data_IF_434693825365
#
_entry.id   IF_434693825365
#
_cell.length_a   1.000
_cell.length_b   1.000
_cell.length_c   1.000
_cell.angle_alpha   90.00
_cell.angle_beta   90.00
_cell.angle_gamma   90.00
#
_symmetry.space_group_name_H-M   'P 1'
#
loop_
_entity.id
_entity.type
_entity.pdbx_description
1 polymer ?
#
# COMPACT_ATOMS: atom_id res chain seq x y z
N UNK A 1 -19.94 -14.96 3.48
CA UNK A 1 -18.35 -15.01 3.58
C UNK A 1 -17.73 -13.63 4.22
N UNK A 2 -16.65 -13.54 5.30
CA UNK A 2 -16.24 -12.96 6.28
C UNK A 2 -14.49 -12.84 5.24
N UNK A 3 -14.32 -11.11 5.06
CA UNK A 3 -13.29 -11.07 4.57
C UNK A 3 -12.40 -10.04 5.30
N UNK A 4 -11.14 -10.11 6.06
CA UNK A 4 -10.66 -9.53 6.71
C UNK A 4 -9.54 -8.27 5.86
N UNK A 5 -9.76 -7.26 5.58
CA UNK A 5 -8.70 -6.58 4.62
C UNK A 5 -7.85 -5.79 5.55
N UNK A 6 -6.79 -5.58 5.14
CA UNK A 6 -5.19 -5.62 5.74
C UNK A 6 -4.43 -4.63 4.90
N UNK A 7 -4.37 -3.50 4.82
CA UNK A 7 -3.29 -2.04 4.31
C UNK A 7 -2.59 -1.08 5.39
N UNK A 8 -1.07 -1.20 4.16
CA UNK A 8 0.00 -0.24 4.73
C UNK A 8 0.52 0.14 3.37
N UNK A 9 -0.26 0.29 2.74
CA UNK A 9 0.62 0.67 1.25
C UNK A 9 0.73 2.24 1.67
N UNK A 10 0.41 2.92 2.15
CA UNK A 10 0.49 4.76 2.74
C UNK A 10 0.79 5.45 3.47
N UNK A 11 0.58 6.12 4.12
CA UNK A 11 1.10 6.73 5.46
C UNK A 11 0.15 6.30 6.68
N UNK A 12 -1.28 5.68 5.92
CA UNK A 12 -2.36 5.16 6.79
C UNK A 12 -1.92 3.72 7.62
N UNK A 13 -2.41 3.05 8.19
CA UNK A 13 -2.37 2.05 8.15
C UNK A 13 -3.55 1.36 8.62
N UNK A 14 -4.13 0.50 8.11
CA UNK A 14 -6.19 -0.06 8.83
C UNK A 14 -6.20 -1.16 8.04
N UNK A 15 -7.82 -1.80 9.16
CA UNK A 15 -8.00 -3.08 8.68
C UNK A 15 -9.32 -3.02 9.05
N UNK A 16 -9.91 -3.85 8.21
CA UNK A 16 -11.49 -4.21 7.83
C UNK A 16 -12.27 -5.31 7.47
N UNK A 17 -13.31 -5.41 8.78
CA UNK A 17 -14.38 -6.73 7.94
C UNK A 17 -15.19 -6.79 7.06
N UNK A 18 -15.58 -7.07 6.70
CA UNK A 18 -16.98 -7.01 5.40
C UNK A 18 -17.10 -8.55 5.53
N UNK A 19 -18.97 -8.61 5.45
CA UNK A 19 -19.30 -9.60 5.54
C UNK A 19 -20.17 -9.51 4.75
N UNK A 20 -20.42 -10.63 3.43
CA UNK A 20 -21.14 -10.49 2.36
C UNK A 20 -21.87 -8.96 1.73
N UNK A 21 -20.53 -8.10 1.75
CA UNK A 21 -20.82 -6.99 0.93
C UNK A 21 -21.07 -5.98 2.55
N UNK A 22 -21.55 -6.25 3.50
CA UNK A 22 -21.22 -5.74 4.71
C UNK A 22 -20.18 -5.03 5.24
N UNK A 23 -20.10 -3.56 5.46
CA UNK A 23 -18.76 -3.60 6.72
C UNK A 23 -19.79 -4.00 8.18
N UNK A 24 -18.71 -4.79 8.49
CA UNK A 24 -18.73 -4.78 10.25
C UNK A 24 -18.07 -3.61 10.89
N UNK A 25 -16.69 -3.49 10.61
CA UNK A 25 -15.74 -2.56 11.03
C UNK A 25 -14.52 -2.26 10.05
N UNK A 26 -14.03 -1.01 10.34
CA UNK A 26 -13.11 -0.77 10.32
C UNK A 26 -12.09 0.41 11.11
N UNK A 27 -11.29 -0.09 11.11
CA UNK A 27 -10.04 0.93 11.92
C UNK A 27 -8.99 1.42 11.17
N UNK A 28 -8.95 2.78 10.88
CA UNK A 28 -7.65 3.32 10.25
C UNK A 28 -6.90 3.91 11.34
N UNK A 29 -5.86 4.32 11.36
CA UNK A 29 -4.92 4.88 12.01
C UNK A 29 -3.79 5.49 11.18
N UNK A 30 -3.45 6.62 11.54
CA UNK A 30 -2.87 7.67 10.62
C UNK A 30 -1.90 8.32 12.23
N UNK A 31 -1.06 7.69 12.93
CA UNK A 31 -0.47 7.88 14.53
C UNK A 31 0.90 8.39 14.36
N UNK A 32 1.42 8.57 13.40
CA UNK A 32 3.10 8.24 12.55
C UNK A 32 4.04 7.29 13.12
N UNK A 33 3.45 6.01 13.97
CA UNK A 33 3.91 4.95 14.51
C UNK A 33 4.42 4.29 13.30
N UNK A 34 5.22 3.11 13.49
CA UNK A 34 5.87 2.44 12.29
C UNK A 34 3.98 1.49 12.60
N UNK A 35 4.17 0.99 11.43
CA UNK A 35 3.01 0.26 10.94
C UNK A 35 3.10 -1.32 11.86
N UNK A 36 4.07 -1.68 11.62
CA UNK A 36 4.75 -2.95 12.61
C UNK A 36 4.19 -3.36 14.16
N UNK A 37 3.87 -1.41 14.44
CA UNK A 37 3.56 -1.97 16.09
C UNK A 37 2.04 -2.27 16.17
N UNK A 38 1.77 -1.36 15.07
CA UNK A 38 0.02 -1.04 14.76
C UNK A 38 -0.79 -2.03 14.27
N UNK A 39 -0.39 -3.04 13.17
CA UNK A 39 -1.00 -2.76 11.98
C UNK A 39 -1.69 -4.57 12.83
N UNK A 40 -1.04 -5.72 13.21
CA UNK A 40 -1.48 -6.87 14.46
C UNK A 40 -2.44 -6.44 15.48
N UNK A 41 -2.50 -5.44 16.12
CA UNK A 41 -3.29 -5.50 17.67
C UNK A 41 -4.28 -4.81 16.71
N UNK A 42 -4.20 -3.83 15.96
CA UNK A 42 -5.82 -3.32 15.10
C UNK A 42 -6.21 -4.20 14.87
N UNK A 43 -5.75 -4.99 14.01
CA UNK A 43 -6.47 -6.80 13.72
C UNK A 43 -7.12 -7.29 14.54
N UNK A 44 -6.61 -7.86 16.10
CA UNK A 44 -6.97 -8.18 17.31
C UNK A 44 -7.84 -7.82 17.67
N UNK A 45 -7.98 -6.19 17.63
CA UNK A 45 -8.83 -5.82 18.53
C UNK A 45 -10.49 -5.20 17.88
N UNK A 46 -9.84 -5.52 16.15
CA UNK A 46 -11.54 -4.95 15.06
C UNK A 46 -12.22 -6.86 15.03
N UNK A 47 -10.91 -7.43 14.89
CA UNK A 47 -11.84 -9.31 15.70
C UNK A 47 -12.76 -9.35 16.53
N UNK A 48 -12.03 -8.70 17.82
CA UNK A 48 -13.05 -9.06 19.30
C UNK A 48 -14.21 -8.06 19.46
N UNK A 49 -13.87 -6.76 18.58
CA UNK A 49 -14.88 -6.04 18.68
C UNK A 49 -15.93 -6.42 17.89
N UNK A 50 -15.76 -7.71 16.46
CA UNK A 50 -17.16 -8.18 16.34
C UNK A 50 -17.32 -9.07 16.60
N UNK A 51 -16.30 -10.03 17.85
CA UNK A 51 -17.21 -11.29 18.37
C UNK A 51 -16.63 -12.38 17.35
N UNK A 52 -15.22 -12.05 16.84
CA UNK A 52 -15.07 -12.88 15.49
C UNK A 52 -13.75 -13.55 16.09
N UNK A 53 -13.49 -14.66 15.64
CA UNK A 53 -11.88 -15.12 15.64
C UNK A 53 -11.42 -15.24 14.13
N UNK A 54 -10.01 -15.55 14.00
CA UNK A 54 -9.54 -15.36 13.04
C UNK A 54 -10.15 -16.80 11.76
N UNK A 55 -10.51 -17.97 12.61
CA UNK A 55 -10.75 -18.91 11.90
C UNK A 55 -11.98 -19.07 11.26
N UNK A 56 -13.52 -17.79 11.62
CA UNK A 56 -13.92 -17.53 10.70
C UNK A 56 -13.88 -16.49 9.81
N UNK A 57 -12.30 -16.19 9.35
CA UNK A 57 -12.13 -15.36 8.21
C UNK A 57 -11.86 -16.54 6.71
N UNK A 58 -12.83 -16.09 5.56
CA UNK A 58 -12.91 -16.90 4.88
C UNK A 58 -12.15 -16.65 3.34
N UNK A 59 -11.04 -15.29 4.08
CA UNK A 59 -10.85 -14.06 3.08
C UNK A 59 -9.87 -13.50 3.64
N UNK A 60 -8.76 -13.54 3.64
CA UNK A 60 -7.66 -12.13 3.37
C UNK A 60 -7.41 -11.06 2.59
N UNK A 61 -7.71 -9.89 2.04
CA UNK A 61 -7.61 -8.68 1.62
C UNK A 61 -6.32 -8.42 1.82
N UNK A 62 -5.70 -8.05 1.01
CA UNK A 62 -3.76 -7.51 1.26
C UNK A 62 -3.53 -6.20 0.02
N UNK A 63 -3.32 -5.18 0.15
CA UNK A 63 -2.83 -3.86 -0.63
C UNK A 63 -1.43 -4.68 -1.12
N UNK A 64 -1.55 -4.95 -2.62
CA UNK A 64 -0.02 -5.23 -3.08
C UNK A 64 0.63 -4.38 -4.00
N UNK A 65 0.22 -3.52 -4.03
CA UNK A 65 0.71 -1.97 -4.11
C UNK A 65 0.30 -1.58 -5.42
N UNK A 66 0.61 -0.11 -6.14
CA UNK A 66 2.14 0.63 -5.53
C UNK A 66 1.78 1.38 -4.28
N UNK A 67 3.02 1.33 -3.59
CA UNK A 67 2.70 1.94 -2.32
C UNK A 67 4.34 2.21 -1.53
N UNK A 68 4.16 2.25 -0.37
CA UNK A 68 4.87 2.22 0.83
C UNK A 68 5.83 1.14 0.66
N UNK A 69 7.13 0.49 0.26
CA UNK A 69 7.69 -0.52 0.28
C UNK A 69 8.01 -1.50 1.61
N UNK A 70 8.13 -0.60 2.86
CA UNK A 70 8.14 -1.26 4.00
C UNK A 70 6.64 -1.47 4.66
N UNK A 71 5.69 -0.37 4.56
CA UNK A 71 4.29 -0.59 4.84
C UNK A 71 3.70 -2.17 4.25
N UNK A 72 3.64 -1.87 2.81
CA UNK A 72 3.56 -3.07 1.71
C UNK A 72 4.08 -4.53 2.47
N UNK A 73 4.89 -4.57 2.82
CA UNK A 73 6.05 -6.26 3.28
C UNK A 73 5.69 -6.04 4.72
N UNK A 74 5.55 -5.37 5.33
CA UNK A 74 4.81 -5.61 6.71
C UNK A 74 3.47 -6.40 6.96
N UNK A 75 2.37 -5.30 6.12
CA UNK A 75 0.73 -5.83 5.89
C UNK A 75 1.21 -7.44 4.96
N UNK A 76 2.08 -7.64 4.01
CA UNK A 76 1.91 -8.92 3.59
C UNK A 76 2.33 -10.11 4.34
N UNK A 77 3.48 -9.56 5.09
CA UNK A 77 3.97 -10.50 6.32
C UNK A 77 3.01 -10.59 7.64
N UNK A 78 1.99 -10.20 8.12
CA UNK A 78 1.24 -9.57 8.58
C UNK A 78 -0.28 -10.79 8.36
N UNK A 79 -0.07 -10.26 7.27
CA UNK A 79 -1.66 -11.32 6.68
C UNK A 79 -1.40 -12.81 6.29
N UNK A 80 -0.39 -13.11 5.71
CA UNK A 80 0.99 -14.60 5.61
C UNK A 80 0.73 -15.12 7.03
N UNK A 81 1.08 -14.64 8.08
CA UNK A 81 1.33 -15.23 9.14
C UNK A 81 -0.22 -15.22 9.73
N UNK A 82 -1.48 -14.90 9.51
CA UNK A 82 -2.77 -14.77 10.10
C UNK A 82 -3.25 -15.87 9.53
N UNK A 83 -2.88 -16.13 8.35
CA UNK A 83 -3.76 -17.14 7.14
C UNK A 83 -2.80 -18.58 6.81
N UNK A 84 -1.55 -18.62 7.92
CA UNK A 84 -0.94 -19.81 7.76
C UNK A 84 -1.29 -21.19 8.94
N UNK A 85 -2.07 -20.47 10.02
CA UNK A 85 -2.65 -21.84 10.54
C UNK A 85 -3.38 -22.78 9.94
N UNK A 86 -4.30 -21.68 9.02
CA UNK A 86 -5.53 -22.06 9.13
C UNK A 86 -5.95 -22.06 7.60
N UNK A 87 -4.91 -21.67 6.53
CA UNK A 87 -5.05 -22.23 5.48
C UNK A 87 -5.41 -20.69 4.80
N UNK A 88 -5.95 -20.23 5.37
CA UNK A 88 -6.55 -18.91 4.64
C UNK A 88 -6.43 -18.01 3.38
N UNK A 89 -7.30 -18.26 2.17
CA UNK A 89 -6.57 -17.79 0.79
C UNK A 89 -6.49 -16.25 0.98
N UNK A 90 -5.33 -15.67 0.83
CA UNK A 90 -5.02 -14.10 0.28
C UNK A 90 -5.16 -13.42 -1.22
N UNK A 91 -5.73 -12.47 -0.79
CA UNK A 91 -5.86 -11.80 -2.07
C UNK A 91 -5.12 -10.62 -2.54
N UNK A 92 -4.66 -10.13 -3.42
CA UNK A 92 -3.76 -8.96 -3.45
C UNK A 92 -4.98 -8.13 -4.48
N UNK A 93 -5.28 -6.77 -3.68
CA UNK A 93 -5.83 -5.86 -4.29
C UNK A 93 -4.79 -4.55 -4.90
N UNK A 94 -4.97 -3.69 -6.04
CA UNK A 94 -4.14 -2.41 -6.32
C UNK A 94 -3.96 -1.42 -5.05
N UNK A 95 -3.46 -0.96 -4.87
CA UNK A 95 -3.58 -0.07 -3.82
C UNK A 95 -4.08 1.78 -4.72
N UNK A 96 -4.13 1.50 -6.14
CA UNK A 96 -4.76 2.52 -6.59
C UNK A 96 -6.11 2.44 -7.10
N UNK A 97 -6.21 1.10 -7.01
CA UNK A 97 -7.71 0.39 -7.62
C UNK A 97 -8.49 0.38 -5.91
N UNK A 98 -8.14 0.33 -5.01
CA UNK A 98 -8.86 0.34 -3.34
C UNK A 98 -8.87 1.61 -3.57
N UNK A 99 -7.98 2.86 -3.97
CA UNK A 99 -8.62 4.44 -3.65
C UNK A 99 -9.76 5.00 -5.05
N UNK A 100 -9.45 4.54 -5.98
CA UNK A 100 -10.54 4.90 -6.33
C UNK A 100 -12.09 4.40 -6.37
N UNK A 101 -12.08 3.16 -5.73
CA UNK A 101 -13.02 2.56 -5.04
C UNK A 101 -13.63 3.79 -4.35
N UNK A 102 -13.37 4.81 -3.59
CA UNK A 102 -13.56 5.88 -2.61
C UNK A 102 -14.67 6.73 -3.60
N UNK A 103 -14.94 6.63 -4.95
CA UNK A 103 -15.31 7.56 -5.86
C UNK A 103 -15.85 6.78 -7.23
N UNK A 104 -16.02 5.36 -6.98
CA UNK A 104 -16.36 4.88 -8.14
C UNK A 104 -17.57 4.84 -8.79
N UNK A 105 -18.39 5.38 -7.69
CA UNK A 105 -19.64 5.70 -8.07
C UNK A 105 -20.05 7.18 -8.98
N UNK A 106 -18.99 7.74 -8.81
CA UNK A 106 -19.19 8.82 -9.87
C UNK A 106 -19.01 8.82 -11.39
N UNK A 107 -19.81 9.12 -12.12
CA UNK A 107 -20.17 9.15 -13.81
C UNK A 107 -18.68 10.11 -14.33
N UNK A 108 -17.20 9.77 -13.57
CA UNK A 108 -16.17 10.81 -13.65
C UNK A 108 -14.90 9.83 -14.46
N UNK A 109 -14.40 10.56 -15.21
CA UNK A 109 -12.99 10.11 -15.01
C UNK A 109 -12.25 10.55 -13.45
N UNK A 110 -11.65 9.31 -13.09
CA UNK A 110 -10.95 9.70 -11.99
C UNK A 110 -9.53 9.08 -11.92
N UNK A 111 -8.73 9.94 -12.08
CA UNK A 111 -7.11 9.57 -12.34
C UNK A 111 -6.53 9.54 -10.29
N UNK A 112 -6.27 8.15 -10.27
CA UNK A 112 -5.16 8.36 -8.86
C UNK A 112 -3.77 8.46 -9.04
N UNK A 113 -3.48 9.45 -8.26
CA UNK A 113 -2.10 9.63 -8.23
C UNK A 113 -1.48 9.53 -6.63
N UNK A 114 -0.31 8.68 -6.89
CA UNK A 114 0.57 8.44 -5.75
C UNK A 114 2.28 9.02 -5.86
N UNK A 115 2.65 9.79 -5.18
CA UNK A 115 4.32 10.09 -4.93
C UNK A 115 4.86 9.07 -5.67
N UNK A 116 5.67 8.73 -6.18
CA UNK A 116 6.50 7.77 -6.23
C UNK A 116 7.93 8.19 -6.73
N UNK A 117 8.23 9.44 -5.73
CA UNK A 117 9.29 10.57 -6.09
C UNK A 117 9.75 11.05 -7.20
N UNK A 118 11.32 11.66 -7.30
CA UNK A 118 11.85 11.89 -8.74
C UNK A 118 11.04 12.47 -9.35
N UNK A 119 10.08 13.05 -9.18
CA UNK A 119 8.54 14.14 -10.26
C UNK A 119 8.33 12.98 -10.86
N UNK A 120 7.94 11.90 -10.18
CA UNK A 120 7.52 10.64 -11.00
C UNK A 120 5.93 10.26 -10.01
N UNK A 121 4.88 9.91 -10.75
CA UNK A 121 3.61 9.14 -9.85
C UNK A 121 3.08 7.58 -10.69
N UNK A 122 2.80 7.15 -9.12
CA UNK A 122 2.10 6.41 -9.37
C UNK A 122 0.82 6.40 -10.10
N UNK A 123 -0.09 6.29 -10.96
CA UNK A 123 -1.00 6.11 -11.74
C UNK A 123 -1.73 5.51 -12.52
N UNK A 124 -3.03 5.43 -12.18
CA UNK A 124 -4.25 4.67 -12.73
C UNK A 124 -5.22 5.34 -13.26
N UNK A 125 -5.83 5.38 -14.33
CA UNK A 125 -7.27 6.20 -14.59
C UNK A 125 -8.68 5.41 -14.95
N UNK A 126 -9.86 5.73 -14.13
CA UNK A 126 -10.79 4.87 -14.01
C UNK A 126 -12.17 5.49 -14.11
N UNK A 127 -13.11 4.51 -14.60
CA UNK A 127 -14.49 5.46 -15.09
C UNK A 127 -15.25 4.16 -14.39
N UNK A 128 -15.83 4.36 -13.53
CA UNK A 128 -16.81 3.97 -12.90
C UNK A 128 -16.60 2.69 -12.62
N UNK A 129 -15.13 2.51 -12.17
CA UNK A 129 -14.71 1.16 -11.48
C UNK A 129 -13.78 0.70 -12.71
N UNK A 130 -14.19 0.80 -13.53
CA UNK A 130 -13.30 0.02 -14.88
C UNK A 130 -12.35 0.97 -15.49
N UNK A 131 -10.94 -0.02 -15.64
CA UNK A 131 -9.82 0.48 -15.83
C UNK A 131 -10.26 1.58 -17.53
N UNK A 132 -9.71 2.78 -17.62
CA UNK A 132 -9.52 3.53 -18.20
C UNK A 132 -8.08 3.51 -19.13
N UNK A 133 -6.92 3.93 -18.40
CA UNK A 133 -5.79 3.76 -18.56
C UNK A 133 -4.85 2.94 -17.12
N UNK A 134 -4.42 2.18 -17.59
CA UNK A 134 -3.09 0.88 -17.07
C UNK A 134 -2.57 1.83 -16.07
N UNK A 135 -2.42 1.31 -15.08
CA UNK A 135 -1.86 1.42 -13.81
C UNK A 135 -0.30 1.44 -13.92
N UNK A 136 0.72 2.54 -13.69
CA UNK A 136 1.94 2.38 -13.84
C UNK A 136 2.78 3.79 -12.90
N UNK A 137 3.91 3.23 -13.25
CA UNK A 137 5.23 4.64 -12.82
C UNK A 137 5.13 5.60 -13.92
N UNK A 138 4.77 6.52 -13.83
CA UNK A 138 5.28 7.55 -15.14
C UNK A 138 5.21 8.61 -14.70
N UNK A 139 6.25 9.91 -15.58
CA UNK A 139 6.08 11.24 -15.24
C UNK A 139 5.00 12.05 -15.01
N UNK A 140 4.79 12.86 -14.14
CA UNK A 140 3.42 13.66 -14.35
C UNK A 140 2.84 13.89 -15.65
N UNK A 141 3.62 14.32 -16.16
CA UNK A 141 3.05 15.29 -17.92
C UNK A 141 2.76 14.38 -18.66
N UNK A 142 2.63 12.71 -18.80
CA UNK A 142 2.53 11.62 -19.31
C UNK A 142 0.84 11.59 -18.93
N UNK A 143 0.62 11.42 -17.46
CA UNK A 143 -0.89 11.43 -16.65
C UNK A 143 -1.54 12.56 -17.52
N UNK A 144 -1.22 14.34 -17.57
CA UNK A 144 -1.67 15.16 -17.57
C UNK A 144 -1.67 15.41 -19.56
N UNK A 145 -1.01 14.57 -20.38
CA UNK A 145 -0.83 14.32 -21.77
C UNK A 145 -2.01 13.61 -21.69
N UNK A 146 -2.57 12.64 -21.22
CA UNK A 146 -3.89 11.59 -21.06
C UNK A 146 -5.19 12.11 -20.78
N UNK A 147 -5.02 12.92 -19.68
CA UNK A 147 -6.06 13.93 -18.85
C UNK A 147 -6.93 15.20 -19.93
N UNK A 148 -5.69 15.84 -20.84
CA UNK A 148 -6.30 16.28 -21.75
C UNK A 148 -6.96 16.17 -22.82
N UNK A 149 -6.58 14.73 -23.18
CA UNK A 149 -7.50 14.14 -24.37
C UNK A 149 -9.01 13.71 -24.22
N UNK A 150 -9.32 13.60 -22.67
CA UNK A 150 -10.66 13.54 -22.19
C UNK A 150 -11.09 15.12 -21.75
N UNK A 151 -12.46 14.58 -22.20
CA UNK A 151 -13.80 16.07 -22.23
C UNK A 151 -14.41 15.97 -21.14
N UNK A 152 -14.26 17.12 -20.28
CA UNK A 152 -15.53 17.10 -19.30
C UNK A 152 -14.44 17.18 -17.96
N UNK A 153 -15.41 17.29 -16.80
CA UNK A 153 -15.03 17.15 -15.64
C UNK A 153 -14.16 15.72 -15.54
N UNK A 154 -13.06 15.81 -14.42
CA UNK A 154 -12.12 15.01 -14.00
C UNK A 154 -11.90 15.01 -12.64
N UNK A 155 -11.58 14.14 -11.71
CA UNK A 155 -11.12 14.24 -10.50
C UNK A 155 -10.05 13.24 -10.27
N UNK A 156 -9.25 13.83 -9.73
CA UNK A 156 -7.65 13.89 -9.09
C UNK A 156 -7.65 13.34 -7.97
N UNK A 157 -7.74 12.45 -7.62
CA UNK A 157 -6.81 12.08 -5.81
C UNK A 157 -6.01 10.75 -6.24
N UNK A 158 -5.67 10.68 -4.04
CA UNK A 158 -4.14 10.38 -3.78
C UNK A 158 -3.74 11.23 -3.36
N UNK A 159 -2.02 11.38 -2.52
CA UNK A 159 -1.34 11.68 -2.02
C UNK A 159 -0.58 12.21 -3.09
N UNK A 160 -0.43 11.76 -4.42
CA UNK A 160 0.33 12.92 -5.03
C UNK A 160 -0.06 14.64 -5.83
N UNK A 161 -1.94 14.60 -5.24
CA UNK A 161 -2.43 15.62 -5.37
C UNK A 161 -1.92 16.87 -4.60
N UNK A 162 -1.45 16.91 -3.30
CA UNK A 162 -1.10 17.57 -2.51
C UNK A 162 0.42 18.41 -2.90
N UNK A 163 1.10 17.38 -3.40
CA UNK A 163 2.50 18.05 -4.23
C UNK A 163 1.67 18.76 -5.30
N UNK A 164 1.56 17.67 -6.55
CA UNK A 164 0.70 18.31 -7.84
C UNK A 164 0.00 19.19 -7.98
N UNK A 165 -0.88 19.82 -7.60
CA UNK A 165 -1.95 20.42 -7.25
C UNK A 165 -2.20 21.45 -8.55
N UNK A 166 -1.21 22.50 -8.33
CA UNK A 166 -1.05 23.96 -9.05
C UNK A 166 -0.39 23.81 -10.64
N UNK A 167 0.04 22.43 -10.82
CA UNK A 167 1.01 21.95 -12.04
C UNK A 167 -0.54 20.76 -12.70
N UNK A 168 -1.52 20.44 -11.89
CA UNK A 168 -2.97 19.87 -12.01
C UNK A 168 -4.05 21.03 -12.70
N UNK A 169 -3.85 22.10 -12.24
CA UNK A 169 -4.80 22.98 -12.55
C UNK A 169 -4.09 23.94 -13.66
N UNK A 170 -2.77 24.14 -13.84
CA UNK A 170 -2.44 24.94 -14.51
C UNK A 170 -2.73 23.89 -15.83
N UNK A 171 -2.31 23.09 -16.21
CA UNK A 171 -2.36 21.83 -17.38
C UNK A 171 -4.01 21.76 -17.67
N UNK A 172 -4.69 21.94 -16.87
CA UNK A 172 -6.22 21.80 -17.62
C UNK A 172 -7.21 22.32 -17.34
N UNK A 173 -6.73 23.40 -16.11
CA UNK A 173 -7.97 24.40 -15.93
C UNK A 173 -8.90 23.88 -14.79
N UNK A 174 -9.55 24.92 -13.86
CA UNK A 174 -10.09 25.12 -12.40
C UNK A 174 -11.41 24.26 -13.07
N UNK A 175 -12.03 24.57 -13.78
CA UNK A 175 -13.44 23.93 -14.76
C UNK A 175 -13.16 22.87 -14.57
N UNK A 176 -12.42 22.43 -15.09
CA UNK A 176 -12.21 20.82 -15.11
C UNK A 176 -11.49 19.70 -14.19
N UNK A 177 -11.27 20.65 -13.20
CA UNK A 177 -10.33 19.47 -12.44
C UNK A 177 -11.23 19.30 -11.13
N UNK A 178 -11.57 18.00 -10.57
CA UNK A 178 -11.99 17.93 -9.16
C UNK A 178 -11.17 17.14 -8.04
N UNK A 179 -11.01 18.29 -7.23
CA UNK A 179 -10.46 17.39 -6.11
C UNK A 179 -11.22 17.31 -4.87
N UNK A 180 -11.50 15.92 -4.84
CA UNK A 180 -12.34 15.42 -3.58
C UNK A 180 -11.43 15.49 -1.89
N UNK A 181 -12.42 15.62 -1.00
CA UNK A 181 -12.06 15.85 0.04
C UNK A 181 -10.92 15.32 0.83
N UNK A 182 -10.35 15.82 2.04
CA UNK A 182 -9.45 14.97 2.88
C UNK A 182 -9.70 13.69 3.00
N UNK A 183 -11.19 13.12 3.51
CA UNK A 183 -11.52 12.16 3.93
C UNK A 183 -11.56 11.37 2.72
N UNK A 184 -11.86 11.33 1.32
CA UNK A 184 -11.95 10.60 0.48
C UNK A 184 -10.35 10.56 -0.20
N UNK A 185 -9.65 10.70 0.13
CA UNK A 185 -7.59 10.46 -0.18
C UNK A 185 -7.36 9.74 0.53
N UNK A 186 -7.48 9.64 1.80
CA UNK A 186 -6.74 7.98 2.32
C UNK A 186 -7.31 7.02 2.00
N UNK A 187 -6.53 5.91 1.98
CA UNK A 187 -6.83 4.80 2.24
C UNK A 187 -7.78 3.89 2.92
N UNK A 188 -8.66 3.44 2.32
CA UNK A 188 -9.80 3.03 2.74
C UNK A 188 -9.98 1.26 3.13
N UNK A 189 -9.39 0.16 3.93
CA UNK A 189 -9.49 -1.26 3.96
C UNK A 189 -10.73 -1.91 3.51
N UNK A 190 -11.30 -0.98 3.81
CA UNK A 190 -12.98 -1.48 3.94
C UNK A 190 -12.97 -1.62 1.93
N UNK A 191 -12.42 -0.62 1.61
CA UNK A 191 -12.77 -0.34 -0.01
C UNK A 191 -12.13 -1.81 -0.77
N UNK A 192 -11.04 -2.04 0.16
CA UNK A 192 -10.01 -2.91 -0.03
C UNK A 192 -10.51 -4.37 -0.23
N UNK A 193 -11.75 -4.65 1.10
CA UNK A 193 -12.22 -5.63 1.15
C UNK A 193 -13.37 -5.66 0.00
N UNK A 194 -14.15 -5.12 -0.04
CA UNK A 194 -15.25 -4.48 -1.11
C UNK A 194 -14.87 -5.57 -2.52
N UNK A 195 -13.61 -4.61 -2.94
CA UNK A 195 -13.04 -5.28 -4.06
C UNK A 195 -12.57 -6.22 -4.06
N UNK A 196 -11.94 -7.05 -2.61
CA UNK A 196 -11.43 -8.35 -2.82
C UNK A 196 -13.05 -9.20 -2.93
N UNK A 197 -13.97 -9.16 -2.35
CA UNK A 197 -15.22 -10.14 -1.92
C UNK A 197 -15.95 -10.14 -3.98
N UNK A 198 -15.64 -8.97 -4.26
CA UNK A 198 -16.24 -8.64 -5.86
C UNK A 198 -15.24 -10.11 -6.93
N UNK A 199 -13.88 -9.27 -6.60
CA UNK A 199 -12.78 -10.76 -7.42
C UNK A 199 -12.98 -11.70 -7.12
N UNK A 200 -13.23 -11.95 -5.91
CA UNK A 200 -13.13 -13.24 -4.94
C UNK A 200 -14.32 -14.40 -6.21
N UNK A 201 -15.76 -13.75 -5.64
CA UNK A 201 -16.42 -14.12 -6.60
C UNK A 201 -16.80 -13.89 -8.19
N UNK A 202 -15.95 -13.46 -8.53
CA UNK A 202 -15.71 -13.16 -10.21
C UNK A 202 -14.41 -14.91 -10.23
N UNK A 203 -14.33 -14.95 -9.44
CA UNK A 203 -13.39 -16.37 -9.56
C UNK A 203 -11.75 -16.03 -9.75
N UNK A 204 -11.10 -15.13 -9.32
CA UNK A 204 -10.20 -14.72 -9.36
C UNK A 204 -9.20 -15.50 -7.94
N UNK A 205 -8.28 -16.33 -8.25
CA UNK A 205 -7.56 -17.19 -7.50
C UNK A 205 -6.23 -17.17 -7.34
N UNK A 206 -5.73 -15.94 -8.03
CA UNK A 206 -4.27 -15.66 -8.27
C UNK A 206 -3.11 -15.76 -6.66
N UNK A 207 -2.33 -16.43 -7.16
CA UNK A 207 -1.39 -16.47 -5.71
C UNK A 207 -1.13 -14.85 -5.64
N UNK A 208 -1.24 -14.80 -3.95
CA UNK A 208 -1.02 -13.29 -3.56
C UNK A 208 0.69 -13.04 -3.96
N UNK A 209 1.27 -11.82 -4.58
CA UNK A 209 2.66 -11.38 -4.14
C UNK A 209 2.71 -9.80 -4.19
N UNK A 210 3.55 -9.11 -3.88
CA UNK A 210 3.76 -7.64 -3.77
C UNK A 210 3.82 -7.06 -5.51
N UNK A 211 3.13 -6.27 -6.20
CA UNK A 211 3.64 -5.59 -7.25
C UNK A 211 4.46 -4.04 -7.04
N UNK A 212 5.48 -4.29 -7.62
CA UNK A 212 6.12 -3.28 -7.51
C UNK A 212 6.65 -2.42 -9.04
N UNK A 213 5.62 -1.87 -8.80
CA UNK A 213 5.43 -1.02 -10.59
C UNK A 213 6.92 -0.08 -10.66
N UNK A 214 7.83 0.17 -9.72
CA UNK A 214 9.09 0.47 -9.70
C UNK A 214 9.83 -0.15 -8.94
N UNK A 215 11.45 -0.45 -9.85
CA UNK A 215 12.19 -1.19 -8.71
C UNK A 215 13.00 -0.40 -7.21
N UNK A 216 12.85 -1.28 -6.60
CA UNK A 216 13.49 -0.56 -4.98
C UNK A 216 14.52 0.26 -5.03
N UNK A 217 14.68 1.61 -4.75
CA UNK A 217 15.39 2.34 -4.26
C UNK A 217 16.86 1.72 -4.32
N UNK A 218 17.38 0.52 -3.74
CA UNK A 218 18.57 -0.09 -3.58
C UNK A 218 18.82 -0.98 -4.75
N UNK A 219 18.45 -1.27 -5.48
CA UNK A 219 18.51 -1.80 -6.45
C UNK A 219 18.39 -1.03 -7.86
N UNK A 220 17.90 0.52 -7.85
CA UNK A 220 17.81 1.31 -9.00
C UNK A 220 19.48 1.33 -8.68
N UNK A 221 20.05 1.94 -7.36
CA UNK A 221 21.15 2.53 -7.04
C UNK A 221 22.57 1.89 -7.64
N UNK A 222 22.27 0.73 -7.06
CA UNK A 222 23.33 -0.73 -7.60
C UNK A 222 23.41 -0.65 -9.53
N UNK A 223 21.93 -0.30 -10.02
CA UNK A 223 21.65 -0.37 -11.31
C UNK A 223 22.72 0.65 -12.38
N UNK A 224 22.70 1.97 -11.15
CA UNK A 224 23.18 3.43 -11.72
C UNK A 224 25.11 3.13 -11.04
N UNK A 225 25.40 2.31 -10.39
CA UNK A 225 26.60 2.41 -9.63
C UNK A 225 26.81 3.38 -8.42
N UNK A 226 25.89 3.72 -8.12
CA UNK A 226 25.58 4.76 -6.94
C UNK A 226 26.14 4.13 -6.06
N UNK A 227 26.24 2.85 -5.80
CA UNK A 227 26.11 1.74 -4.26
C UNK A 227 27.70 1.52 -4.64
N UNK A 228 28.33 2.04 -4.23
CA UNK A 228 29.83 1.35 -3.59
C UNK A 228 29.67 -0.03 -3.14
N UNK A 229 30.07 -0.55 -3.84
CA UNK A 229 30.22 -2.88 -3.36
C UNK A 229 30.02 -2.65 -1.98
N UNK A 230 29.43 -2.95 -1.57
CA UNK A 230 29.62 -3.43 0.67
C UNK A 230 30.36 -4.68 -0.12
N UNK A 231 31.71 -4.18 0.23
CA UNK A 231 32.84 -5.01 0.68
C UNK A 231 32.41 -5.84 2.00
N UNK A 232 31.84 -6.97 1.47
CA UNK A 232 31.81 -8.42 2.05
C UNK A 232 33.23 -8.38 3.30
N UNK A 233 32.73 -7.78 4.35
CA UNK A 233 33.82 -7.71 4.89
C UNK A 233 35.02 -9.37 5.04
N UNK A 234 35.98 -9.21 4.62
CA UNK A 234 36.65 -10.39 4.18
C UNK A 234 37.26 -10.80 5.41
N UNK A 235 36.76 -12.15 5.96
CA UNK A 235 37.64 -12.96 7.22
C UNK A 235 38.43 -12.68 7.97
N UNK A 236 39.47 -11.65 7.36
CA UNK A 236 40.86 -10.91 8.08
C UNK A 236 39.93 -9.84 8.98
N UNK A 237 38.69 -9.51 8.84
CA UNK A 237 38.37 -8.40 9.58
C UNK A 237 37.49 -9.07 10.91
N UNK A 238 37.17 -10.36 10.86
CA UNK A 238 36.72 -10.71 11.36
C UNK A 238 38.04 -11.47 12.89
N UNK A 239 38.99 -11.74 12.57
CA UNK A 239 40.02 -11.97 13.63
C UNK A 239 40.13 -10.92 14.80
N UNK A 240 39.80 -9.59 14.15
CA UNK A 240 40.65 -8.50 14.78
C UNK A 240 39.27 -8.27 15.66
N UNK A 241 38.05 -8.51 15.56
CA UNK A 241 37.14 -8.32 16.66
C UNK A 241 36.81 -9.32 17.87
N UNK A 242 37.40 -10.69 17.22
CA UNK A 242 37.79 -11.40 18.21
C UNK A 242 38.80 -11.48 19.30
N UNK A 243 39.95 -10.53 19.25
CA UNK A 243 40.92 -10.21 19.96
C UNK A 243 40.47 -8.88 21.11
N UNK A 244 39.60 -8.27 20.95
CA UNK A 244 39.27 -7.34 21.54
C UNK A 244 37.95 -8.18 22.79
N UNK A 245 37.76 -9.15 22.29
CA UNK A 245 36.72 -9.35 23.50
C UNK A 245 37.63 -10.34 24.40
N UNK A 246 39.09 -10.78 24.27
CA UNK A 246 39.78 -11.37 25.88
C UNK A 246 40.09 -10.11 26.17
N UNK A 247 40.22 -9.29 26.04
CA UNK A 247 40.68 -7.93 26.96
C UNK A 247 39.50 -7.58 28.07
N UNK A 248 38.27 -7.81 27.78
CA UNK A 248 37.35 -7.31 28.52
C UNK A 248 36.45 -8.61 29.65
N UNK A 249 37.24 -9.65 28.88
CA UNK A 249 37.04 -10.66 30.69
C UNK A 249 37.97 -10.89 31.53
N UNK A 250 38.87 -9.97 31.70
CA UNK A 250 39.43 -9.71 32.90
C UNK A 250 39.76 -8.71 34.08
N UNK A 251 38.38 -8.17 33.91
CA UNK A 251 38.33 -7.35 35.31
C UNK A 251 37.18 -7.63 35.68
N UNK A 252 37.19 -8.43 36.75
CA UNK A 252 36.79 -9.22 38.09
C UNK A 252 36.01 -7.70 38.79
N UNK A 253 34.94 -7.40 39.24
CA UNK A 253 34.05 -6.79 40.05
C UNK A 253 34.02 -7.65 41.31
N UNK A 254 34.77 -7.07 42.59
CA UNK A 254 34.17 -7.53 43.85
C UNK A 254 32.75 -7.56 44.36
N UNK A 255 32.60 -8.33 44.87
CA UNK A 255 31.09 -8.79 45.64
C UNK A 255 30.76 -6.74 46.38
#
# INVERSE_FOLDING_TARGET
MITLAIDASGRVAGVALVQDGELLSELTLCLGLTHSETLLPATVSLLSACNLSIEEVDLIAVAKGPGSFTGLRIAAATAKGLAMKNGIPLLGISTLSMLQENLSFLPLPIHVLLDARKEQVYTGSYLQGNLLREERACPLSELLHFAKGLTGKQVFMGDGVLRYREEILSALGEERVIFPSAASLLQRPSSLAFLAEKAWKEGKREAFHLEYLRKPQAEREKERGDLKDFQILKEEDTEKIGRTEDHLAAKNYPV
#
